data_IF_136551426994
#
_entry.id   IF_136551426994
#
_cell.length_a   1.000
_cell.length_b   1.000
_cell.length_c   1.000
_cell.angle_alpha   90.00
_cell.angle_beta   90.00
_cell.angle_gamma   90.00
#
_symmetry.space_group_name_H-M   'P 1'
#
loop_
_entity.id
_entity.type
_entity.pdbx_description
1 polymer ?
#
# COMPACT_ATOMS: atom_id res chain seq x y z
N UNK A 1 9.10 18.07 14.27
CA UNK A 1 8.66 17.22 13.00
C UNK A 1 9.05 15.85 13.48
N UNK A 2 8.57 14.55 13.18
CA UNK A 2 8.78 13.27 13.60
C UNK A 2 10.15 12.74 12.58
N UNK A 3 10.60 11.68 13.44
CA UNK A 3 11.94 11.16 12.81
C UNK A 3 11.53 10.68 11.61
N UNK A 4 12.04 11.01 10.05
CA UNK A 4 11.95 10.36 8.97
C UNK A 4 13.10 9.04 8.73
N UNK A 5 12.84 7.85 8.68
CA UNK A 5 13.28 6.88 7.88
C UNK A 5 13.80 6.88 6.43
N UNK A 6 14.82 6.89 5.93
CA UNK A 6 15.06 7.12 4.50
C UNK A 6 15.83 5.46 4.13
N UNK A 7 14.86 5.13 3.12
CA UNK A 7 15.02 3.67 2.06
C UNK A 7 15.26 4.17 0.55
N UNK A 8 16.69 4.51 0.19
CA UNK A 8 16.55 4.79 -1.10
C UNK A 8 16.05 5.94 -1.25
N UNK A 9 15.33 6.30 -2.30
CA UNK A 9 14.40 7.63 -2.44
C UNK A 9 13.22 7.70 -1.35
N UNK A 10 12.79 7.05 -0.98
CA UNK A 10 11.32 7.26 -0.27
C UNK A 10 11.63 7.35 1.04
N UNK A 11 11.24 8.75 1.71
CA UNK A 11 11.29 8.65 3.39
C UNK A 11 9.94 8.20 4.03
N UNK A 12 10.03 7.43 5.09
CA UNK A 12 9.31 7.10 6.25
C UNK A 12 9.20 7.61 7.68
N UNK A 13 7.84 7.82 7.78
CA UNK A 13 7.91 8.52 9.42
C UNK A 13 7.59 6.35 9.92
N UNK A 14 8.48 6.11 11.12
CA UNK A 14 8.19 4.97 11.81
C UNK A 14 6.90 4.58 12.68
N UNK A 15 5.91 4.94 12.03
CA UNK A 15 4.71 4.30 12.85
C UNK A 15 4.72 3.40 13.14
N UNK A 16 4.18 3.09 14.39
CA UNK A 16 3.35 1.65 14.51
C UNK A 16 2.22 1.72 14.19
N UNK A 17 1.58 0.13 14.51
CA UNK A 17 0.19 0.07 13.88
C UNK A 17 -0.71 0.83 14.39
N UNK A 18 -0.84 1.04 15.84
CA UNK A 18 -1.66 1.96 16.35
C UNK A 18 -1.51 3.49 15.97
N UNK A 19 -0.15 3.61 16.06
CA UNK A 19 -0.05 5.74 15.38
C UNK A 19 -0.44 5.42 13.99
N UNK A 20 -0.47 4.62 13.11
CA UNK A 20 -0.71 5.09 11.62
C UNK A 20 -2.05 4.69 11.62
N UNK A 21 -2.71 4.22 12.53
CA UNK A 21 -4.31 4.07 13.09
C UNK A 21 -4.85 5.29 12.99
N UNK A 22 -3.98 5.95 13.92
CA UNK A 22 -4.45 7.15 14.96
C UNK A 22 -4.39 8.18 13.68
N UNK A 23 -3.36 8.20 13.05
CA UNK A 23 -3.36 9.22 11.67
C UNK A 23 -4.26 9.03 10.29
N UNK A 24 -4.98 7.68 10.54
CA UNK A 24 -5.62 7.62 9.38
C UNK A 24 -7.19 7.74 9.93
N UNK A 25 -7.36 7.92 11.12
CA UNK A 25 -8.44 8.43 11.23
C UNK A 25 -8.57 9.20 11.85
N UNK A 26 -7.74 10.51 12.06
CA UNK A 26 -7.79 11.65 11.98
C UNK A 26 -8.04 12.55 10.68
N UNK A 27 -7.60 11.37 9.62
CA UNK A 27 -7.48 12.18 7.48
C UNK A 27 -9.12 11.68 7.62
N UNK A 28 -9.27 10.65 8.38
CA UNK A 28 -10.92 10.73 8.07
C UNK A 28 -11.97 11.56 8.30
N UNK A 29 -11.24 11.79 9.52
CA UNK A 29 -12.25 13.00 10.13
C UNK A 29 -12.27 14.67 9.71
N UNK A 30 -11.26 14.59 9.33
CA UNK A 30 -10.58 16.15 8.78
C UNK A 30 -10.95 15.98 7.22
N UNK A 31 -11.79 14.98 6.71
CA UNK A 31 -11.94 14.58 5.38
C UNK A 31 -11.06 14.96 4.01
N UNK A 32 -11.95 15.61 2.88
CA UNK A 32 -10.87 15.40 1.92
C UNK A 32 -9.80 14.55 1.03
N UNK A 33 -9.44 14.95 -0.04
CA UNK A 33 -8.46 13.98 -0.71
C UNK A 33 -6.73 13.47 0.50
N UNK A 34 -7.43 12.26 1.26
CA UNK A 34 -6.08 11.51 1.66
C UNK A 34 -5.34 10.18 1.04
N UNK A 35 -3.91 10.41 1.07
CA UNK A 35 -3.72 9.41 0.43
C UNK A 35 -2.38 8.35 0.95
N UNK A 36 -2.80 7.10 0.88
CA UNK A 36 -1.97 6.12 1.72
C UNK A 36 -1.64 5.13 0.62
N UNK A 37 -0.31 5.09 0.77
CA UNK A 37 0.16 4.34 -0.46
C UNK A 37 1.26 2.89 0.54
N UNK A 38 1.65 1.93 0.50
CA UNK A 38 2.13 0.96 1.00
C UNK A 38 3.39 -0.08 0.40
N UNK A 39 4.08 0.93 0.05
CA UNK A 39 5.37 0.34 -1.05
C UNK A 39 6.34 -0.81 -0.39
N UNK A 40 6.53 -1.52 -1.11
CA UNK A 40 7.28 -2.95 -1.21
C UNK A 40 8.95 -2.28 -1.65
N UNK A 41 9.47 -3.76 -1.84
CA UNK A 41 10.75 -3.70 -2.37
C UNK A 41 10.74 -3.36 -3.82
N UNK A 42 9.45 -3.59 -4.50
CA UNK A 42 9.33 -3.42 -5.68
C UNK A 42 9.07 -1.87 -6.48
N UNK A 43 8.10 -1.59 -5.35
CA UNK A 43 7.91 -0.17 -5.23
C UNK A 43 8.88 1.19 -5.40
N UNK A 44 9.75 0.35 -4.35
CA UNK A 44 11.04 1.12 -3.66
C UNK A 44 11.63 1.34 -4.58
N UNK A 45 12.12 0.29 -4.97
CA UNK A 45 13.42 0.26 -6.57
C UNK A 45 12.46 0.92 -7.56
N UNK A 46 11.54 0.71 -8.06
CA UNK A 46 10.45 1.53 -8.82
C UNK A 46 10.85 3.12 -8.47
N UNK A 47 10.44 3.94 -7.13
CA UNK A 47 10.75 5.10 -6.97
C UNK A 47 12.11 5.50 -6.93
N UNK A 48 13.37 4.85 -7.02
CA UNK A 48 14.37 5.09 -6.99
C UNK A 48 14.50 5.25 -7.75
N UNK A 49 14.27 4.26 -9.27
CA UNK A 49 14.88 4.80 -10.82
C UNK A 49 13.76 5.77 -11.39
N UNK A 50 12.78 6.35 -10.82
CA UNK A 50 12.06 7.48 -11.69
C UNK A 50 11.90 8.59 -10.36
N UNK A 51 12.11 9.25 -11.03
CA UNK A 51 12.28 10.10 -10.12
C UNK A 51 10.29 11.26 -10.10
N UNK A 52 10.12 11.11 -10.55
CA UNK A 52 8.33 11.65 -10.49
C UNK A 52 7.79 10.94 -10.09
N UNK A 53 8.02 9.36 -9.87
CA UNK A 53 7.12 8.47 -9.29
C UNK A 53 7.74 8.21 -7.55
N UNK A 54 8.74 8.67 -7.34
CA UNK A 54 9.62 9.20 -6.10
C UNK A 54 8.29 10.10 -5.48
N UNK A 55 8.38 11.31 -6.47
CA UNK A 55 7.83 12.69 -5.69
C UNK A 55 6.29 12.08 -5.41
N UNK A 56 5.77 11.59 -6.18
CA UNK A 56 4.51 11.04 -6.27
C UNK A 56 4.13 10.28 -4.52
N UNK A 57 4.76 9.57 -4.84
CA UNK A 57 4.76 9.07 -3.27
C UNK A 57 4.84 9.87 -2.07
N UNK A 58 6.07 10.52 -1.98
CA UNK A 58 6.36 11.57 -1.18
C UNK A 58 5.02 12.70 -0.69
N UNK A 59 4.30 12.80 -1.87
CA UNK A 59 2.96 13.55 -1.48
C UNK A 59 1.63 13.00 -0.72
N UNK A 60 1.68 11.73 -0.48
CA UNK A 60 1.10 10.98 0.37
C UNK A 60 1.29 11.15 2.08
N UNK A 61 -0.13 11.41 2.31
CA UNK A 61 -0.31 11.65 3.86
C UNK A 61 0.44 10.56 5.09
N UNK A 62 0.76 9.47 4.38
CA UNK A 62 0.71 8.36 4.76
C UNK A 62 1.73 7.24 4.08
N UNK A 63 2.39 7.06 3.98
CA UNK A 63 3.81 5.83 3.79
C UNK A 63 3.86 4.42 4.42
N UNK A 64 3.28 3.54 4.14
CA UNK A 64 3.49 2.71 5.04
C UNK A 64 4.62 1.58 4.56
N UNK A 65 5.48 1.11 5.21
CA UNK A 65 6.42 0.03 4.38
C UNK A 65 6.14 -0.97 4.74
N UNK A 66 5.45 -1.97 3.37
CA UNK A 66 4.97 -3.27 3.13
C UNK A 66 5.84 -4.03 2.85
N UNK A 67 5.62 -5.33 3.22
CA UNK A 67 7.34 -6.22 3.03
C UNK A 67 8.24 -6.35 4.00
N UNK A 68 9.05 -7.18 4.07
CA UNK A 68 10.35 -7.57 5.15
C UNK A 68 11.33 -6.36 4.34
N UNK A 69 11.27 -6.77 2.96
CA UNK A 69 12.69 -6.04 2.36
C UNK A 69 12.64 -4.30 2.74
N UNK A 70 11.56 -3.83 2.43
CA UNK A 70 11.79 -2.36 3.25
C UNK A 70 12.82 -1.96 4.39
N UNK A 71 12.08 -2.71 5.73
CA UNK A 71 11.80 -3.52 7.00
C UNK A 71 13.75 -3.40 7.05
N UNK A 72 14.03 -4.72 6.51
CA UNK A 72 15.53 -4.83 6.12
C UNK A 72 16.48 -3.71 5.63
N UNK A 73 16.51 -3.28 4.86
CA UNK A 73 16.79 -1.86 3.94
C UNK A 73 17.08 -0.98 4.71
N UNK A 74 16.24 -0.32 6.26
CA UNK A 74 16.04 0.49 6.74
C UNK A 74 16.93 -0.14 7.99
N UNK A 75 17.15 -1.10 8.29
CA UNK A 75 18.03 -2.06 9.35
C UNK A 75 19.73 -2.01 8.58
N UNK A 76 19.63 -2.10 7.84
CA UNK A 76 20.95 -1.86 6.64
C UNK A 76 21.24 -0.44 6.91
N UNK A 77 20.55 0.69 6.96
CA UNK A 77 20.89 2.07 7.35
C UNK A 77 20.74 2.70 8.79
N UNK A 78 21.13 1.57 9.92
CA UNK A 78 21.43 1.85 11.05
C UNK A 78 19.82 2.44 11.73
N UNK A 79 18.73 1.84 10.86
CA UNK A 79 17.42 2.22 11.46
C UNK A 79 16.44 1.51 11.41
N UNK A 80 15.56 1.80 12.37
CA UNK A 80 14.09 0.64 12.73
C UNK A 80 13.05 1.12 12.20
N UNK A 81 12.34 0.33 11.22
CA UNK A 81 11.05 0.60 10.38
C UNK A 81 10.15 -0.26 10.63
N UNK A 82 9.25 -0.18 11.44
CA UNK A 82 8.19 -0.79 11.51
C UNK A 82 7.57 -1.79 10.25
N UNK A 83 7.32 -3.04 9.92
CA UNK A 83 6.98 -3.54 9.07
C UNK A 83 5.62 -3.45 9.42
N UNK A 84 4.78 -2.58 8.18
CA UNK A 84 3.11 -2.70 8.18
C UNK A 84 2.64 -3.00 6.71
N UNK A 85 1.72 -4.21 6.76
CA UNK A 85 1.59 -4.63 5.27
C UNK A 85 0.18 -3.90 5.29
N UNK A 86 0.07 -3.22 3.49
CA UNK A 86 -1.45 -3.25 3.26
C UNK A 86 -2.75 -3.83 3.99
N UNK A 87 -2.45 -4.85 4.07
CA UNK A 87 -3.58 -5.70 4.16
C UNK A 87 -4.03 -5.80 5.63
N UNK A 88 -2.80 -5.89 6.25
CA UNK A 88 -2.92 -6.12 7.97
C UNK A 88 -3.77 -4.02 8.37
N UNK A 89 -3.25 -3.20 7.67
CA UNK A 89 -3.80 -2.18 8.32
C UNK A 89 -5.02 -1.85 8.07
N UNK A 90 -5.35 -2.26 6.62
CA UNK A 90 -6.74 -1.95 5.90
C UNK A 90 -7.28 -2.70 7.16
N UNK A 91 -7.53 -3.86 7.53
CA UNK A 91 -8.25 -4.79 7.86
C UNK A 91 -8.09 -4.18 9.90
N UNK A 92 -6.91 -3.89 10.34
CA UNK A 92 -7.25 -2.90 11.41
C UNK A 92 -8.07 -2.01 11.71
N UNK A 93 -7.86 -0.98 10.26
CA UNK A 93 -8.65 -0.12 9.90
C UNK A 93 -10.01 -0.25 10.15
N UNK A 94 -10.61 -1.18 9.79
CA UNK A 94 -12.11 -1.59 9.57
C UNK A 94 -11.99 -2.11 11.16
N UNK A 95 -11.31 -2.73 11.60
CA UNK A 95 -11.88 -3.55 13.51
C UNK A 95 -11.90 -2.79 14.23
N UNK A 96 -10.96 -1.47 14.11
CA UNK A 96 -10.71 -0.45 15.09
C UNK A 96 -11.61 0.97 14.70
N UNK A 97 -12.71 0.60 13.84
CA UNK A 97 -13.34 1.80 13.33
C UNK A 97 -14.24 2.33 14.75
N UNK A 98 -14.10 3.52 14.79
CA UNK A 98 -14.88 4.13 16.18
C UNK A 98 -16.38 5.03 15.90
N UNK A 99 -16.89 4.85 14.21
CA UNK A 99 -18.17 4.83 13.99
C UNK A 99 -18.03 3.58 12.83
N UNK A 100 -19.20 4.02 11.96
CA UNK A 100 -19.48 2.95 10.92
C UNK A 100 -18.74 3.65 9.16
N UNK A 101 -17.86 3.12 8.74
CA UNK A 101 -17.44 3.72 7.71
C UNK A 101 -18.18 3.28 6.79
N UNK A 102 -17.69 4.43 5.64
CA UNK A 102 -18.52 3.95 4.06
C UNK A 102 -17.11 3.39 3.10
N UNK A 103 -17.39 2.28 2.69
CA UNK A 103 -16.18 1.38 1.86
C UNK A 103 -16.33 1.59 0.08
N UNK A 104 -15.51 2.13 0.00
CA UNK A 104 -15.32 1.72 -1.46
C UNK A 104 -14.49 0.61 -2.11
N UNK A 105 -14.32 -0.44 -2.80
CA UNK A 105 -13.79 -1.25 -3.13
C UNK A 105 -13.62 -0.83 -5.01
N UNK A 106 -12.34 -0.77 -5.20
CA UNK A 106 -12.07 -0.94 -6.89
C UNK A 106 -10.98 -1.25 -6.98
N UNK A 107 -10.78 -2.90 -7.82
CA UNK A 107 -9.63 -3.43 -8.59
C UNK A 107 -10.81 -4.89 -8.73
N UNK A 108 -9.11 -5.64 -8.68
CA UNK A 108 -9.83 -7.08 -9.23
C UNK A 108 -10.98 -7.19 -10.80
N UNK A 109 -10.57 -8.36 -11.06
CA UNK A 109 -11.41 -8.58 -12.10
C UNK A 109 -13.11 -8.82 -11.89
N UNK A 110 -14.03 -8.89 -12.66
CA UNK A 110 -15.39 -8.80 -12.05
C UNK A 110 -15.99 -9.82 -11.70
N UNK A 111 -16.61 -8.99 -10.55
CA UNK A 111 -17.37 -10.09 -9.39
C UNK A 111 -16.01 -9.93 -7.84
N UNK A 112 -14.97 -9.77 -8.35
CA UNK A 112 -13.95 -9.90 -7.19
C UNK A 112 -14.07 -8.82 -6.37
N UNK A 113 -14.29 -7.29 -6.32
CA UNK A 113 -14.19 -6.74 -5.56
C UNK A 113 -15.64 -6.83 -4.86
N UNK A 114 -16.54 -7.27 -5.62
CA UNK A 114 -18.14 -7.31 -4.43
C UNK A 114 -18.01 -8.99 -3.71
N UNK A 115 -17.18 -9.78 -3.77
CA UNK A 115 -16.84 -11.04 -3.20
C UNK A 115 -16.24 -10.26 -1.95
N UNK A 116 -15.35 -9.87 -2.01
CA UNK A 116 -14.50 -9.31 -1.09
C UNK A 116 -14.79 -8.67 -0.41
N UNK A 117 -16.30 -7.43 -0.27
CA UNK A 117 -16.99 -6.52 0.17
C UNK A 117 -17.64 -7.44 1.02
N UNK A 118 -18.51 -8.45 0.75
CA UNK A 118 -19.61 -9.30 1.58
C UNK A 118 -18.73 -10.08 2.78
N UNK A 119 -17.30 -10.40 2.23
CA UNK A 119 -16.13 -10.91 3.09
C UNK A 119 -16.22 -9.85 4.36
N UNK A 120 -15.71 -8.72 4.01
CA UNK A 120 -15.26 -7.69 4.97
C UNK A 120 -16.43 -7.02 5.59
N UNK A 121 -17.76 -6.67 5.18
CA UNK A 121 -19.07 -6.60 5.37
C UNK A 121 -19.02 -7.75 6.67
N UNK A 122 -19.47 -8.83 6.40
CA UNK A 122 -19.29 -9.90 7.46
C UNK A 122 -18.27 -10.18 8.60
N UNK A 123 -17.64 -9.85 8.37
CA UNK A 123 -16.18 -9.76 9.20
C UNK A 123 -16.24 -8.43 10.09
N UNK A 124 -16.39 -7.42 9.60
CA UNK A 124 -16.44 -5.87 10.24
C UNK A 124 -17.51 -5.39 10.09
N UNK A 125 -18.62 -5.14 11.11
CA UNK A 125 -19.74 -5.25 11.07
C UNK A 125 -19.80 -3.24 10.91
N UNK A 126 -19.20 -2.70 11.64
CA UNK A 126 -18.67 -1.23 11.28
C UNK A 126 -18.46 -0.85 9.36
N UNK A 127 -17.88 -1.63 8.87
CA UNK A 127 -17.91 -1.48 7.19
C UNK A 127 -19.25 -1.55 6.80
N UNK A 128 -19.37 -0.48 5.90
CA UNK A 128 -20.69 -0.19 5.28
C UNK A 128 -19.73 -0.62 3.64
N UNK A 129 -20.22 -1.55 2.55
CA UNK A 129 -19.73 -1.69 1.35
C UNK A 129 -21.25 -0.61 0.57
N UNK A 130 -20.13 0.92 0.41
CA UNK A 130 -21.42 1.71 -0.69
C UNK A 130 -20.63 1.13 -1.73
N UNK A 131 -20.06 0.55 -2.79
CA UNK A 131 -19.77 0.23 -3.69
C UNK A 131 -18.50 -0.67 -3.72
N UNK A 132 -18.70 -1.39 -5.50
CA UNK A 132 -17.74 -2.37 -5.29
C UNK A 132 -17.53 -2.17 -6.98
N UNK A 133 -16.46 -2.11 -7.67
CA UNK A 133 -16.08 -2.29 -9.55
C UNK A 133 -14.65 -2.82 -9.18
N UNK A 134 -14.83 -3.71 -10.45
CA UNK A 134 -13.72 -4.23 -10.72
C UNK A 134 -12.34 -3.34 -11.35
N UNK A 135 -11.53 -3.60 -11.63
CA UNK A 135 -10.40 -2.92 -12.38
C UNK A 135 -10.16 -2.91 -13.54
N UNK A 136 -10.83 -3.89 -14.21
CA UNK A 136 -10.38 -3.65 -15.53
C UNK A 136 -11.42 -2.41 -16.78
N UNK A 137 -11.45 -1.31 -16.84
CA UNK A 137 -11.92 -0.38 -17.50
C UNK A 137 -10.88 0.22 -18.10
N UNK A 138 -11.28 0.80 -19.04
CA UNK A 138 -10.52 1.34 -20.45
C UNK A 138 -10.07 3.02 -19.86
N UNK A 139 -9.13 3.84 -20.63
CA UNK A 139 -8.81 4.97 -19.74
C UNK A 139 -9.86 6.16 -19.73
N UNK A 140 -11.08 6.01 -20.88
CA UNK A 140 -12.27 6.44 -21.10
C UNK A 140 -13.40 6.34 -20.31
N UNK A 141 -13.22 5.30 -19.28
CA UNK A 141 -14.21 5.33 -18.23
C UNK A 141 -13.35 5.53 -16.51
N UNK A 142 -12.40 6.20 -16.75
CA UNK A 142 -11.99 6.45 -15.56
C UNK A 142 -12.68 7.43 -14.81
N UNK A 143 -13.01 8.74 -15.45
CA UNK A 143 -14.28 10.01 -15.36
C UNK A 143 -15.20 9.23 -15.09
N UNK A 144 -16.00 8.37 -15.38
CA UNK A 144 -17.35 7.75 -14.97
C UNK A 144 -17.03 6.95 -13.57
N UNK A 145 -16.03 6.04 -13.56
CA UNK A 145 -15.55 5.54 -12.41
C UNK A 145 -15.24 5.84 -11.49
N UNK A 146 -14.93 7.37 -11.57
CA UNK A 146 -14.41 8.57 -10.28
C UNK A 146 -15.64 9.13 -9.93
N UNK A 147 -16.85 9.72 -10.92
CA UNK A 147 -18.22 10.08 -10.56
C UNK A 147 -18.92 8.98 -9.74
N UNK A 148 -18.86 7.77 -10.16
CA UNK A 148 -19.58 7.02 -9.44
C UNK A 148 -19.14 6.74 -7.83
N UNK A 149 -17.87 7.03 -7.99
CA UNK A 149 -16.85 6.86 -6.25
C UNK A 149 -17.57 7.84 -5.28
N UNK A 150 -17.20 9.07 -6.49
CA UNK A 150 -17.73 10.61 -5.69
C UNK A 150 -19.31 9.87 -5.21
N UNK A 151 -19.88 9.81 -6.05
CA UNK A 151 -21.41 10.15 -5.71
C UNK A 151 -21.75 9.20 -4.45
N UNK A 152 -20.99 7.79 -4.58
CA UNK A 152 -21.26 7.06 -3.31
C UNK A 152 -20.66 7.45 -1.94
N UNK A 153 -20.40 8.81 -2.15
CA UNK A 153 -19.45 9.50 -0.72
C UNK A 153 -18.69 8.57 0.06
N UNK A 154 -17.98 8.16 -0.46
CA UNK A 154 -17.37 6.93 0.37
C UNK A 154 -15.96 7.64 1.86
N UNK A 155 -16.18 7.10 3.16
CA UNK A 155 -15.06 7.55 3.71
C UNK A 155 -13.18 7.12 3.53
N UNK A 156 -13.94 5.82 2.75
CA UNK A 156 -12.48 4.71 2.55
C UNK A 156 -12.53 4.29 1.57
N UNK A 157 -11.33 4.58 0.29
CA UNK A 157 -11.15 4.06 -0.67
C UNK A 157 -10.34 2.91 -1.19
N UNK A 158 -10.71 1.75 -1.32
CA UNK A 158 -9.46 0.67 -1.66
C UNK A 158 -9.63 0.41 -2.58
N UNK A 159 -7.81 0.48 -3.32
CA UNK A 159 -7.50 1.05 -4.79
C UNK A 159 -6.61 -0.46 -4.90
N UNK A 160 -7.25 -1.23 -5.89
CA UNK A 160 -6.88 -2.60 -5.96
C UNK A 160 -6.23 -2.91 -7.47
N UNK A 161 -5.85 -1.88 -8.18
CA UNK A 161 -5.35 -1.81 -9.25
C UNK A 161 -4.44 -2.43 -9.39
N UNK A 162 -2.95 -2.58 -9.06
CA UNK A 162 -1.54 -2.83 -8.90
C UNK A 162 -0.88 -1.78 -8.87
N UNK A 163 0.28 -1.73 -8.27
CA UNK A 163 1.53 -0.76 -9.15
C UNK A 163 2.22 -0.43 -10.42
N UNK A 164 1.94 0.22 -10.86
CA UNK A 164 2.04 1.86 -10.62
C UNK A 164 0.55 2.37 -10.78
N UNK A 165 -0.24 2.04 -11.87
CA UNK A 165 -1.77 2.16 -11.93
C UNK A 165 -2.57 2.86 -10.74
N UNK A 166 -2.43 1.99 -9.72
CA UNK A 166 -2.94 2.65 -8.44
C UNK A 166 -2.83 3.69 -8.00
N UNK A 167 -1.63 3.66 -7.68
CA UNK A 167 -0.53 5.14 -7.25
C UNK A 167 -1.26 6.36 -7.78
N UNK A 168 -0.89 6.18 -9.66
CA UNK A 168 -0.99 6.99 -10.42
C UNK A 168 -2.80 7.29 -10.82
N UNK A 169 -3.64 6.68 -10.18
CA UNK A 169 -5.40 6.96 -10.63
C UNK A 169 -5.16 8.05 -9.65
N UNK A 170 -5.14 7.31 -8.20
CA UNK A 170 -5.27 8.24 -6.89
C UNK A 170 -4.70 10.02 -7.08
N UNK A 171 -3.77 9.76 -7.66
CA UNK A 171 -3.11 10.81 -7.45
C UNK A 171 -3.90 11.86 -8.14
N UNK A 172 -3.78 11.22 -9.66
CA UNK A 172 -4.61 12.41 -10.84
C UNK A 172 -5.89 12.59 -10.45
N UNK A 173 -6.86 11.59 -9.77
CA UNK A 173 -8.42 11.89 -9.82
C UNK A 173 -8.65 12.46 -8.70
N UNK A 174 -7.67 12.70 -7.68
CA UNK A 174 -8.16 12.75 -6.23
C UNK A 174 -9.10 12.56 -5.45
N UNK A 175 -9.80 11.53 -5.46
CA UNK A 175 -10.90 10.98 -5.12
C UNK A 175 -11.29 11.73 -3.11
N UNK A 176 -12.42 12.54 -2.95
CA UNK A 176 -12.57 13.20 -1.62
C UNK A 176 -12.99 12.22 -0.40
N UNK A 177 -12.14 11.12 -0.21
CA UNK A 177 -11.86 10.31 0.29
C UNK A 177 -11.00 9.67 1.15
N UNK A 178 -10.30 8.98 2.29
CA UNK A 178 -9.40 8.75 2.32
C UNK A 178 -9.08 7.30 1.15
N UNK A 179 -8.00 7.46 0.39
CA UNK A 179 -7.71 6.12 -0.66
C UNK A 179 -6.29 5.71 -0.10
N UNK A 180 -6.57 4.26 -0.26
CA UNK A 180 -5.41 3.21 -0.41
C UNK A 180 -5.07 2.75 -0.96
N UNK A 181 -3.76 2.22 -1.61
CA UNK A 181 -3.24 1.63 -2.40
C UNK A 181 -3.08 0.50 -1.92
N UNK A 182 -3.65 -0.89 -2.38
CA UNK A 182 -3.08 -1.80 -1.16
C UNK A 182 -3.11 -3.11 -2.41
N UNK A 183 -2.73 -3.11 -3.80
CA UNK A 183 -2.63 -4.24 -4.62
C UNK A 183 -3.28 -5.17 -5.36
N UNK A 184 -3.28 -6.38 -4.58
CA UNK A 184 -3.92 -7.46 -4.60
C UNK A 184 -4.70 -8.23 -3.47
N UNK A 185 -5.11 -7.14 -2.54
CA UNK A 185 -5.81 -6.86 -1.64
C UNK A 185 -7.50 -7.56 -1.60
N UNK A 186 -7.86 -7.41 -2.62
CA UNK A 186 -9.25 -7.94 -3.13
C UNK A 186 -9.48 -9.58 -3.73
N UNK A 187 -8.20 -9.62 -3.95
CA UNK A 187 -8.38 -11.74 -4.35
C UNK A 187 -8.15 -12.06 -2.90
N UNK A 188 -7.53 -11.74 -2.42
CA UNK A 188 -7.21 -12.25 -0.91
C UNK A 188 -8.29 -12.18 -0.15
N UNK A 189 -9.29 -11.41 0.02
CA UNK A 189 -10.68 -11.30 0.46
C UNK A 189 -11.58 -11.93 0.01
N UNK A 190 -11.88 -12.01 -1.41
CA UNK A 190 -12.42 -12.70 -2.46
C UNK A 190 -12.46 -14.01 -1.65
N UNK A 191 -11.16 -14.69 -1.28
CA UNK A 191 -10.74 -15.61 -1.12
C UNK A 191 -10.28 -16.33 -2.66
N UNK A 192 -10.06 -15.76 -3.64
CA UNK A 192 -9.39 -16.06 -4.84
C UNK A 192 -8.15 -16.18 -4.68
N UNK A 193 -7.08 -16.22 -3.46
CA UNK A 193 -6.32 -16.04 -3.25
C UNK A 193 -5.74 -16.03 -2.08
N UNK A 194 -5.17 -17.43 -1.57
CA UNK A 194 -4.64 -17.93 -0.06
C UNK A 194 -3.67 -16.23 0.69
N UNK A 195 -3.90 -16.48 2.05
CA UNK A 195 -2.70 -15.76 2.53
C UNK A 195 -1.52 -16.60 2.77
N UNK A 196 -0.54 -15.79 2.64
CA UNK A 196 0.29 -16.87 3.83
C UNK A 196 0.31 -16.90 5.49
N UNK A 197 0.00 -17.76 5.61
CA UNK A 197 0.11 -18.56 7.36
C UNK A 197 0.84 -18.12 7.85
N UNK A 198 0.24 -17.46 9.16
CA UNK A 198 0.92 -16.45 10.68
C UNK A 198 1.95 -16.12 10.39
N UNK A 199 2.75 -18.04 11.00
CA UNK A 199 3.90 -18.09 11.09
C UNK A 199 5.25 -17.60 10.15
N UNK A 200 4.83 -18.33 8.52
CA UNK A 200 5.60 -17.73 7.29
C UNK A 200 5.19 -16.19 7.12
N UNK A 201 4.60 -15.24 7.57
CA UNK A 201 4.56 -14.15 7.39
C UNK A 201 5.26 -13.26 8.29
N UNK A 202 5.76 -13.51 9.50
CA UNK A 202 6.44 -13.04 10.51
C UNK A 202 7.69 -13.61 10.06
N UNK A 203 7.91 -14.74 9.65
CA UNK A 203 9.22 -14.92 9.08
C UNK A 203 9.80 -14.23 7.97
N UNK A 204 8.75 -13.50 7.63
CA UNK A 204 8.85 -12.60 6.32
C UNK A 204 8.69 -13.07 4.80
N UNK A 205 8.60 -14.62 4.98
CA UNK A 205 8.27 -15.70 3.51
C UNK A 205 6.76 -15.13 2.69
N UNK A 206 6.37 -14.24 3.07
CA UNK A 206 4.77 -13.77 2.26
C UNK A 206 5.31 -13.96 1.06
N UNK A 207 6.48 -12.88 0.24
CA UNK A 207 6.71 -13.20 -0.92
C UNK A 207 7.13 -14.29 -1.48
N UNK A 208 7.89 -15.84 -0.94
CA UNK A 208 7.91 -16.89 -1.61
C UNK A 208 6.76 -17.62 -1.72
N UNK A 209 5.37 -17.43 -0.56
CA UNK A 209 4.36 -17.82 -1.24
C UNK A 209 3.36 -17.47 -1.82
N UNK A 210 3.56 -16.20 -1.82
CA UNK A 210 2.64 -15.66 -3.25
C UNK A 210 3.49 -16.03 -5.10
N UNK A 211 4.99 -15.98 -4.32
CA UNK A 211 5.46 -16.60 -5.98
C UNK A 211 5.09 -17.98 -6.31
N UNK A 212 5.20 -19.26 -5.14
CA UNK A 212 4.37 -20.22 -5.42
C UNK A 212 2.98 -20.44 -5.84
N UNK A 213 2.25 -19.30 -5.46
CA UNK A 213 1.26 -19.65 -5.89
C UNK A 213 0.97 -18.86 -6.83
N UNK A 214 1.34 -18.15 -7.56
CA UNK A 214 1.45 -17.20 -8.94
C UNK A 214 2.78 -17.24 -9.64
N UNK A 215 3.53 -18.36 -10.27
CA UNK A 215 5.06 -18.64 -10.77
C UNK A 215 4.73 -17.37 -12.03
N UNK A 216 3.89 -17.08 -12.50
CA UNK A 216 4.20 -15.54 -13.54
C UNK A 216 5.28 -14.32 -12.43
N UNK A 217 4.38 -14.46 -11.41
CA UNK A 217 5.39 -13.44 -10.37
C UNK A 217 7.11 -13.10 -10.81
N UNK A 218 7.61 -14.56 -11.00
CA UNK A 218 9.06 -14.17 -11.06
C UNK A 218 9.72 -13.24 -12.19
N UNK A 219 9.29 -13.03 -12.53
CA UNK A 219 9.41 -11.17 -13.43
C UNK A 219 9.67 -10.11 -12.25
N UNK A 220 8.96 -10.52 -11.65
CA UNK A 220 8.41 -9.54 -10.23
C UNK A 220 9.64 -9.54 -8.83
N UNK A 221 9.61 -11.22 -8.54
CA UNK A 221 10.55 -12.00 -7.74
C UNK A 221 12.29 -11.07 -7.98
N UNK A 222 12.83 -10.85 -9.65
CA UNK A 222 13.44 -10.28 -9.45
C UNK A 222 13.76 -8.83 -8.87
N UNK A 223 13.04 -8.44 -8.88
CA UNK A 223 12.78 -6.95 -8.11
C UNK A 223 13.66 -7.30 -6.88
N UNK A 224 13.61 -7.83 -6.07
CA UNK A 224 14.10 -8.51 -4.76
C UNK A 224 15.88 -8.25 -4.94
N UNK A 225 16.51 -9.20 -5.27
CA UNK A 225 17.89 -9.38 -5.48
C UNK A 225 17.81 -7.84 -5.83
N UNK A 226 17.62 -6.83 -7.24
CA UNK A 226 17.84 -5.83 -7.28
C UNK A 226 18.10 -4.45 -6.89
N UNK A 227 16.61 -4.45 -5.88
CA UNK A 227 16.82 -4.10 -4.75
C UNK A 227 17.55 -4.26 -3.48
N UNK A 228 18.02 -5.26 -3.41
CA UNK A 228 18.91 -5.22 -2.06
C UNK A 228 20.32 -4.84 -2.94
N UNK A 229 20.76 -5.30 -3.82
CA UNK A 229 21.81 -4.59 -4.57
C UNK A 229 22.04 -2.82 -4.59
N UNK A 230 20.68 -2.61 -5.09
CA UNK A 230 20.41 -0.88 -5.14
C UNK A 230 20.80 -0.55 -3.23
N UNK A 231 20.14 -1.08 -2.55
CA UNK A 231 20.66 -0.65 -0.85
C UNK A 231 21.96 -1.09 -0.86
N UNK A 232 22.35 -1.91 -1.04
CA UNK A 232 24.13 -1.59 -0.83
C UNK A 232 24.87 -0.97 -1.38
N UNK A 233 24.69 -0.57 -2.48
CA UNK A 233 25.53 0.77 -3.84
C UNK A 233 25.06 1.49 -2.72
N UNK A 234 23.77 2.13 -2.67
CA UNK A 234 23.28 3.24 -1.65
C UNK A 234 24.11 3.25 -0.79
N UNK A 235 24.27 2.54 0.14
CA UNK A 235 25.03 2.93 2.14
C UNK A 235 26.21 2.77 1.69
N UNK A 236 26.85 1.84 0.25
CA UNK A 236 28.10 2.45 0.02
C UNK A 236 28.43 3.63 0.01
N UNK A 237 28.06 4.47 -1.05
CA UNK A 237 28.25 5.88 -1.63
C UNK A 237 27.50 6.53 -0.43
N UNK A 238 27.08 6.81 0.59
CA UNK A 238 26.55 7.63 1.30
C UNK A 238 27.79 7.23 2.68
N UNK A 239 28.43 6.43 2.88
CA UNK A 239 29.98 5.81 3.83
C UNK A 239 30.75 6.47 3.29
N UNK A 240 31.12 6.13 1.90
CA UNK A 240 31.90 7.10 1.40
C UNK A 240 32.22 8.67 1.46
N UNK A 241 30.96 9.26 1.24
CA UNK A 241 30.81 10.70 1.61
C UNK A 241 31.06 11.08 2.77
N UNK A 242 30.67 10.43 3.82
CA UNK A 242 31.15 11.13 4.99
C UNK A 242 32.48 11.01 5.49
N UNK A 243 33.01 9.76 4.97
CA UNK A 243 34.64 9.86 5.07
C UNK A 243 35.36 10.71 4.29
N UNK A 244 35.44 11.46 2.78
CA UNK A 244 35.60 12.21 2.62
C UNK A 244 35.52 13.84 2.79
N UNK A 245 35.01 14.04 3.81
CA UNK A 245 34.39 15.28 4.49
C UNK A 245 35.30 15.66 5.80
N UNK A 246 36.26 14.85 6.09
CA UNK A 246 37.58 14.69 7.03
C UNK A 246 38.79 15.33 6.75
#
# INVERSE_FOLDING_TARGET
MEREVRVLSLHFTPYTMEGALTRAQALIEAGGCARVYTPNAEIALRAARTPAFSDMLARAELLLPDGVGVSLAARLYGEQLPRLTGIDFAEALLARAPRRYRVYLLGGKAGVAVRAGRALAGRYPRAEIVGARHGYFPREEERRVYDEITAARPDLLFVCLGSPRQEEWIERLRPPCLSIGLGGALDVWAGDKARAPRALRQAGGEWLFRLLQDPSRIVRAGALPAFALRVLLDRWHNHAKCRGSV
#
